data_IF_545704805254
#
_entry.id   IF_545704805254
#
_cell.length_a   1.000
_cell.length_b   1.000
_cell.length_c   1.000
_cell.angle_alpha   90.00
_cell.angle_beta   90.00
_cell.angle_gamma   90.00
#
_symmetry.space_group_name_H-M   'P 1'
#
loop_
_entity.id
_entity.type
_entity.pdbx_description
1 polymer ?
#
# COMPACT_ATOMS: atom_id res chain seq x y z
N UNK A 1 -37.62 6.24 -38.21
CA UNK A 1 -36.88 5.88 -37.00
C UNK A 1 -35.76 6.36 -36.64
N UNK A 2 -35.53 6.96 -35.32
CA UNK A 2 -35.03 7.56 -35.01
C UNK A 2 -33.86 6.63 -34.25
N UNK A 3 -32.79 6.34 -34.56
CA UNK A 3 -31.82 5.23 -33.88
C UNK A 3 -31.24 5.91 -32.75
N UNK A 4 -31.60 5.26 -31.87
CA UNK A 4 -31.35 5.64 -30.35
C UNK A 4 -30.25 5.11 -30.36
N UNK A 5 -29.12 6.64 -30.07
CA UNK A 5 -27.49 6.51 -30.35
C UNK A 5 -26.85 6.55 -28.45
N UNK A 6 -27.88 5.88 -27.74
CA UNK A 6 -27.97 5.60 -26.17
C UNK A 6 -27.22 4.46 -25.71
N UNK A 7 -26.59 3.34 -26.65
CA UNK A 7 -26.22 2.32 -26.10
C UNK A 7 -25.01 2.09 -26.51
N UNK A 8 -24.05 3.28 -26.49
CA UNK A 8 -22.95 3.28 -26.82
C UNK A 8 -21.31 4.25 -26.03
N UNK A 9 -22.32 4.12 -24.68
CA UNK A 9 -20.64 4.75 -23.72
C UNK A 9 -21.22 4.26 -22.38
N UNK A 10 -21.21 2.75 -22.36
CA UNK A 10 -21.14 2.05 -21.44
C UNK A 10 -19.32 2.35 -21.18
N UNK A 11 -19.61 3.22 -19.74
CA UNK A 11 -18.35 3.27 -19.22
C UNK A 11 -17.51 2.00 -18.95
N UNK A 12 -16.44 1.54 -19.86
CA UNK A 12 -15.35 1.14 -19.84
C UNK A 12 -15.02 1.08 -18.19
N UNK A 13 -15.66 0.86 -17.58
CA UNK A 13 -15.02 0.73 -15.57
C UNK A 13 -13.68 0.42 -16.09
N UNK A 14 -12.51 0.99 -15.55
CA UNK A 14 -11.15 0.63 -15.75
C UNK A 14 -11.14 -0.53 -14.59
N UNK A 15 -10.61 -1.28 -14.77
CA UNK A 15 -10.49 -2.25 -13.87
C UNK A 15 -9.02 -2.23 -12.72
N UNK A 16 -9.71 -2.29 -11.91
CA UNK A 16 -8.79 -1.49 -10.34
C UNK A 16 -8.36 -2.54 -9.23
N UNK A 17 -7.95 -4.03 -9.98
CA UNK A 17 -8.12 -4.69 -8.50
C UNK A 17 -9.08 -5.30 -7.98
N UNK A 18 -8.64 -6.43 -7.21
CA UNK A 18 -9.95 -6.90 -6.29
C UNK A 18 -10.19 -6.02 -4.99
N UNK A 19 -9.24 -5.81 -4.47
CA UNK A 19 -9.02 -5.24 -3.15
C UNK A 19 -9.79 -4.09 -3.50
N UNK A 20 -9.81 -3.03 -4.15
CA UNK A 20 -10.29 -1.66 -4.54
C UNK A 20 -11.59 -1.57 -4.69
N UNK A 21 -12.27 -0.62 -4.40
CA UNK A 21 -13.52 -0.33 -5.07
C UNK A 21 -13.57 0.71 -5.94
N UNK A 22 -12.58 1.46 -5.99
CA UNK A 22 -11.99 2.76 -6.65
C UNK A 22 -10.84 2.66 -7.49
N UNK A 23 -10.70 2.99 -8.51
CA UNK A 23 -9.55 2.85 -8.78
C UNK A 23 -8.59 4.51 -8.97
N UNK A 24 -7.67 4.23 -8.82
CA UNK A 24 -6.60 5.43 -8.40
C UNK A 24 -7.12 6.80 -8.93
N UNK A 25 -7.57 7.76 -8.50
CA UNK A 25 -7.64 9.25 -9.03
C UNK A 25 -6.31 10.17 -9.14
N UNK A 26 -6.09 11.07 -10.27
CA UNK A 26 -5.61 12.16 -10.34
C UNK A 26 -5.42 13.17 -9.16
N UNK A 27 -6.61 13.04 -8.57
CA UNK A 27 -6.71 13.76 -7.28
C UNK A 27 -5.79 13.74 -6.51
N UNK A 28 -5.74 12.66 -5.76
CA UNK A 28 -4.79 12.17 -4.57
C UNK A 28 -3.02 12.93 -4.46
N UNK A 29 -2.60 13.06 -5.78
CA UNK A 29 -1.48 14.10 -6.05
C UNK A 29 -1.40 14.88 -5.08
N UNK A 30 -2.77 15.89 -4.89
CA UNK A 30 -2.91 17.02 -3.89
C UNK A 30 -3.25 17.11 -2.40
N UNK A 31 -3.29 15.64 -2.09
CA UNK A 31 -3.79 15.24 -0.31
C UNK A 31 -2.50 14.40 0.03
N UNK A 32 -2.16 13.32 -0.49
CA UNK A 32 -1.53 11.92 0.25
C UNK A 32 0.16 12.51 0.23
N UNK A 33 0.56 13.48 -0.55
CA UNK A 33 2.09 13.30 -0.15
C UNK A 33 2.09 14.58 1.06
N UNK A 34 0.88 15.27 0.98
CA UNK A 34 1.46 16.02 2.24
C UNK A 34 1.00 15.20 3.87
N UNK A 35 0.24 14.36 3.36
CA UNK A 35 -0.08 13.42 4.74
C UNK A 35 1.40 12.59 4.90
N UNK A 36 2.04 11.94 4.28
CA UNK A 36 3.27 11.49 3.91
C UNK A 36 4.45 12.31 4.80
N UNK A 37 4.58 13.38 4.47
CA UNK A 37 5.74 13.99 4.49
C UNK A 37 5.82 14.28 6.12
N UNK A 38 5.24 14.68 7.66
CA UNK A 38 5.45 14.53 8.68
C UNK A 38 5.70 13.27 9.47
N UNK A 39 5.09 12.19 9.07
CA UNK A 39 5.77 10.79 9.25
C UNK A 39 6.71 10.64 8.83
N UNK A 40 7.07 10.89 7.68
CA UNK A 40 9.05 10.40 7.43
C UNK A 40 9.59 11.24 7.58
N UNK A 41 9.09 12.49 7.80
CA UNK A 41 10.46 13.84 8.33
C UNK A 41 10.87 13.41 9.83
N UNK A 42 10.21 12.81 10.61
CA UNK A 42 9.46 12.02 12.14
C UNK A 42 11.00 11.31 12.26
N UNK A 43 10.21 10.17 11.39
CA UNK A 43 11.03 8.97 11.38
C UNK A 43 12.50 9.03 10.65
N UNK A 44 13.03 10.38 9.64
CA UNK A 44 14.49 10.71 9.63
C UNK A 44 15.13 10.75 10.48
N UNK A 45 14.51 11.80 11.49
CA UNK A 45 15.40 12.18 12.64
C UNK A 45 15.38 11.07 13.63
N UNK A 46 14.03 10.91 14.15
CA UNK A 46 13.61 9.34 14.97
C UNK A 46 14.75 8.49 15.11
N UNK A 47 14.38 7.53 13.86
CA UNK A 47 15.13 6.36 13.41
C UNK A 47 16.30 6.49 13.02
N UNK A 48 16.75 7.86 12.34
CA UNK A 48 17.72 7.83 12.04
C UNK A 48 18.86 8.06 12.49
N UNK A 49 18.29 8.34 14.26
CA UNK A 49 19.87 8.83 15.30
C UNK A 49 20.90 7.72 15.40
N UNK A 50 22.41 8.00 15.53
CA UNK A 50 23.06 7.25 15.43
C UNK A 50 23.62 6.24 14.45
N UNK A 51 22.78 6.41 13.13
CA UNK A 51 23.03 5.51 11.79
C UNK A 51 24.63 6.12 11.00
N UNK A 52 25.47 5.25 11.69
CA UNK A 52 26.66 5.24 11.24
C UNK A 52 26.89 4.73 9.27
N UNK A 53 25.96 4.08 9.17
CA UNK A 53 25.59 2.96 7.84
C UNK A 53 25.28 4.32 7.02
N UNK A 54 23.96 5.25 7.18
CA UNK A 54 22.92 6.35 6.43
C UNK A 54 22.25 5.62 5.73
N UNK A 55 21.73 4.12 6.24
CA UNK A 55 20.74 2.91 4.79
C UNK A 55 19.26 4.16 5.28
N UNK A 56 18.77 3.40 6.89
CA UNK A 56 18.30 4.18 6.84
C UNK A 56 17.43 5.74 6.70
N UNK A 57 18.37 6.59 7.14
CA UNK A 57 18.16 7.99 6.73
C UNK A 57 18.26 8.19 5.16
N UNK A 58 18.62 7.53 4.22
CA UNK A 58 18.98 7.18 3.24
C UNK A 58 17.35 7.07 2.39
N UNK A 59 17.17 5.93 2.79
CA UNK A 59 15.87 5.26 2.28
C UNK A 59 14.85 6.58 2.68
N UNK A 60 14.79 7.03 3.80
CA UNK A 60 13.71 8.10 4.51
C UNK A 60 14.03 8.72 3.53
N UNK A 61 14.90 9.67 3.45
CA UNK A 61 15.65 10.96 2.77
C UNK A 61 15.09 10.92 1.43
N UNK A 62 14.79 9.69 0.35
CA UNK A 62 14.65 9.34 -0.94
C UNK A 62 13.09 9.12 -0.84
N UNK A 63 12.25 9.06 0.40
CA UNK A 63 11.01 9.00 0.46
C UNK A 63 10.42 10.77 0.46
N UNK A 64 11.08 11.53 1.56
CA UNK A 64 10.80 12.98 1.74
C UNK A 64 10.86 13.58 0.32
N UNK A 65 12.08 13.40 -0.34
CA UNK A 65 12.19 13.95 -1.96
C UNK A 65 11.08 13.45 -2.60
N UNK A 66 10.79 12.57 -2.75
CA UNK A 66 9.50 11.94 -3.86
C UNK A 66 8.34 12.90 -3.22
N UNK A 67 8.02 12.19 -1.82
CA UNK A 67 6.33 13.48 -1.71
C UNK A 67 7.00 14.75 -1.92
N UNK A 68 8.11 15.28 -1.66
CA UNK A 68 8.12 17.18 -1.92
C UNK A 68 7.82 16.87 -3.61
N UNK A 69 9.01 16.32 -4.47
CA UNK A 69 8.64 16.44 -5.51
C UNK A 69 6.77 16.39 -6.60
N UNK A 70 6.37 15.85 -5.51
CA UNK A 70 4.73 14.86 -5.46
C UNK A 70 3.96 16.32 -5.33
N UNK A 71 4.32 16.77 -4.26
CA UNK A 71 3.82 18.62 -3.94
C UNK A 71 4.30 19.64 -4.43
N UNK A 72 5.42 19.37 -5.10
CA UNK A 72 5.60 20.53 -6.01
C UNK A 72 4.88 20.48 -7.78
N UNK A 73 4.98 19.17 -8.00
CA UNK A 73 3.90 18.83 -9.46
C UNK A 73 2.59 18.90 -8.82
N UNK A 74 1.93 18.86 -7.70
CA UNK A 74 1.08 18.75 -7.49
C UNK A 74 0.32 20.76 -7.61
N UNK A 75 1.23 21.48 -6.87
CA UNK A 75 1.25 22.68 -7.39
C UNK A 75 1.41 23.79 -8.62
N UNK A 76 2.46 23.11 -9.44
CA UNK A 76 2.68 23.62 -10.73
C UNK A 76 2.16 22.73 -11.99
N UNK A 77 0.62 21.91 -11.33
CA UNK A 77 0.40 21.08 -12.22
C UNK A 77 0.23 21.70 -13.77
N UNK A 78 -0.78 23.05 -13.42
CA UNK A 78 -1.70 23.94 -14.08
C UNK A 78 -0.04 24.22 -15.33
N UNK A 79 0.72 24.62 -14.86
CA UNK A 79 1.71 25.59 -15.13
C UNK A 79 2.64 24.71 -16.19
N UNK A 80 3.37 23.85 -15.81
CA UNK A 80 3.82 22.70 -16.08
C UNK A 80 3.48 21.63 -17.12
N UNK A 81 1.85 21.83 -17.93
CA UNK A 81 1.43 20.87 -18.66
C UNK A 81 2.00 19.28 -18.71
N UNK A 82 1.75 19.18 -16.84
CA UNK A 82 2.76 17.23 -16.48
C UNK A 82 1.64 16.72 -17.36
N UNK A 83 2.44 15.62 -17.57
CA UNK A 83 1.48 14.35 -18.34
C UNK A 83 1.11 13.40 -17.36
N UNK A 84 -0.28 13.16 -17.99
CA UNK A 84 -0.80 12.18 -16.72
C UNK A 84 -0.64 11.33 -16.55
N UNK A 85 0.37 10.48 -17.27
CA UNK A 85 0.93 9.12 -16.94
C UNK A 85 2.15 9.16 -15.80
N UNK A 86 3.00 10.25 -15.80
CA UNK A 86 3.88 11.16 -14.65
C UNK A 86 2.87 11.15 -13.21
N UNK A 87 1.96 12.22 -13.51
CA UNK A 87 1.41 11.86 -12.25
C UNK A 87 0.84 10.74 -11.61
N UNK A 88 0.74 9.54 -12.34
CA UNK A 88 -0.25 8.29 -11.88
C UNK A 88 1.17 7.50 -11.43
N UNK A 89 2.51 7.27 -12.14
CA UNK A 89 3.76 6.77 -11.73
C UNK A 89 4.33 7.39 -10.26
N UNK A 90 4.07 9.10 -10.41
CA UNK A 90 4.50 9.83 -8.96
C UNK A 90 2.94 9.09 -7.88
N UNK A 91 2.00 8.96 -8.47
CA UNK A 91 1.19 8.28 -7.23
C UNK A 91 1.65 6.58 -6.70
N UNK A 92 1.82 6.17 -7.78
CA UNK A 92 2.44 4.90 -7.40
C UNK A 92 3.51 4.88 -6.53
N UNK A 93 4.29 5.64 -6.79
CA UNK A 93 5.66 6.65 -5.70
C UNK A 93 5.39 6.94 -4.63
N UNK A 94 4.52 7.75 -3.94
CA UNK A 94 4.47 8.16 -2.82
C UNK A 94 3.36 7.31 -2.23
N UNK A 95 2.59 6.29 -3.01
CA UNK A 95 2.03 5.14 -1.98
C UNK A 95 2.98 4.26 -1.83
N UNK A 96 3.89 4.03 -2.42
CA UNK A 96 5.06 3.10 -2.00
C UNK A 96 5.95 3.78 -1.05
N UNK A 97 5.90 5.15 -0.71
CA UNK A 97 6.31 6.16 0.36
C UNK A 97 5.45 5.74 1.60
N UNK A 98 4.41 5.47 1.53
CA UNK A 98 3.03 5.77 2.77
C UNK A 98 3.59 3.94 2.97
N UNK A 99 3.69 3.12 2.22
CA UNK A 99 4.38 1.53 2.39
C UNK A 99 5.20 1.82 3.72
N UNK A 100 6.53 2.18 2.82
CA UNK A 100 7.93 2.48 3.34
C UNK A 100 7.73 2.73 5.25
N UNK A 101 7.26 3.94 5.43
CA UNK A 101 7.08 4.54 6.46
C UNK A 101 6.60 3.86 7.62
N UNK A 102 5.25 3.39 6.90
CA UNK A 102 4.32 2.21 7.85
C UNK A 102 4.71 0.92 8.04
N UNK A 103 5.48 0.23 7.29
CA UNK A 103 6.29 -0.81 7.63
C UNK A 103 7.22 -0.51 8.32
N UNK A 104 8.06 0.29 8.56
CA UNK A 104 9.06 0.79 9.48
C UNK A 104 8.63 1.05 10.94
N UNK A 105 7.15 1.69 10.76
CA UNK A 105 6.58 1.68 12.20
C UNK A 105 6.24 0.46 12.66
N UNK A 106 5.56 -0.57 12.23
CA UNK A 106 5.58 -1.43 12.25
C UNK A 106 6.59 -2.72 12.43
N UNK A 107 7.75 -2.75 12.23
CA UNK A 107 8.79 -2.82 12.63
C UNK A 107 10.08 -2.20 13.47
N UNK A 108 9.12 -1.10 14.17
CA UNK A 108 10.13 -0.26 15.49
C UNK A 108 8.69 -1.45 16.68
N UNK A 109 7.57 -1.37 16.42
CA UNK A 109 6.62 -2.08 17.20
C UNK A 109 7.13 -3.45 17.73
N UNK A 110 7.83 -3.93 16.67
CA UNK A 110 8.39 -5.23 16.88
C UNK A 110 9.88 -5.48 17.33
N UNK A 111 10.81 -4.57 17.51
CA UNK A 111 11.98 -4.98 17.61
C UNK A 111 12.49 -3.78 18.71
N UNK A 112 11.63 -2.79 19.16
CA UNK A 112 11.60 -1.34 20.32
C UNK A 112 10.88 -2.26 21.50
N UNK A 113 11.85 -2.54 21.86
CA UNK A 113 11.28 -3.24 23.32
C UNK A 113 11.77 -2.15 24.41
N UNK A 114 11.33 -1.32 24.22
CA UNK A 114 11.59 0.01 25.40
C UNK A 114 13.10 0.49 25.51
N UNK A 115 13.86 0.58 24.61
CA UNK A 115 14.91 0.87 24.70
C UNK A 115 15.26 1.52 23.26
N UNK A 116 16.35 2.52 23.86
CA UNK A 116 16.55 4.09 22.77
C UNK A 116 16.79 3.47 21.46
N UNK A 117 15.63 4.21 20.49
CA UNK A 117 15.79 4.14 19.03
C UNK A 117 16.97 4.60 18.30
N UNK A 118 17.81 3.66 18.03
CA UNK A 118 18.66 3.82 17.47
C UNK A 118 19.31 3.03 15.79
N UNK A 119 19.50 3.29 14.43
CA UNK A 119 19.59 2.99 13.60
C UNK A 119 20.52 1.35 13.75
N UNK A 120 21.69 1.78 14.33
CA UNK A 120 22.37 1.00 14.63
C UNK A 120 22.26 -0.69 15.57
N UNK A 121 21.08 -0.44 16.31
CA UNK A 121 20.40 -1.12 17.35
C UNK A 121 19.70 -2.17 16.21
N UNK A 122 18.68 -1.43 15.29
CA UNK A 122 18.37 -2.34 13.51
C UNK A 122 19.15 -3.07 13.33
N UNK A 123 20.06 -2.68 12.65
CA UNK A 123 21.18 -3.22 11.83
C UNK A 123 21.57 -5.05 12.43
N UNK A 124 21.83 -4.92 13.78
CA UNK A 124 22.48 -5.69 14.27
C UNK A 124 21.19 -6.69 14.67
N UNK A 125 20.09 -6.44 14.66
CA UNK A 125 18.76 -7.11 15.26
C UNK A 125 18.34 -8.33 13.92
N UNK A 126 18.47 -9.73 14.93
CA UNK A 126 18.02 -10.41 14.17
C UNK A 126 16.79 -10.61 13.47
N UNK A 127 15.78 -10.27 14.64
CA UNK A 127 14.25 -9.71 14.26
C UNK A 127 14.39 -8.82 13.53
N UNK A 128 15.05 -7.79 13.30
CA UNK A 128 14.49 -6.67 12.19
C UNK A 128 15.11 -7.06 10.97
N UNK A 129 15.93 -7.96 10.93
CA UNK A 129 16.01 -8.45 9.28
C UNK A 129 15.78 -9.61 8.78
N UNK A 130 14.73 -10.49 9.48
CA UNK A 130 13.76 -11.55 9.29
C UNK A 130 12.31 -10.91 8.79
N UNK A 131 12.37 -9.91 9.89
CA UNK A 131 10.80 -8.92 9.70
C UNK A 131 10.47 -8.20 7.98
N UNK A 132 12.15 -7.97 7.65
CA UNK A 132 11.91 -6.42 6.88
C UNK A 132 12.32 -7.66 5.44
N UNK A 133 13.08 -8.88 5.75
CA UNK A 133 13.10 -9.49 4.58
C UNK A 133 11.84 -10.24 4.04
N UNK A 134 10.74 -10.79 5.53
CA UNK A 134 9.64 -11.47 5.22
C UNK A 134 8.32 -10.12 4.20
N UNK A 135 8.18 -8.97 4.93
CA UNK A 135 7.80 -7.87 4.38
C UNK A 135 8.57 -7.61 2.71
N UNK A 136 9.52 -7.91 2.52
CA UNK A 136 9.75 -7.72 1.35
C UNK A 136 9.86 -8.81 0.00
N UNK A 137 9.06 -9.68 0.60
CA UNK A 137 8.78 -11.09 -0.29
C UNK A 137 7.84 -11.27 -0.49
N UNK A 138 6.83 -10.96 0.86
CA UNK A 138 5.48 -10.67 0.40
C UNK A 138 4.68 -9.68 -0.35
N UNK A 139 5.87 -8.17 -0.36
CA UNK A 139 5.60 -7.37 -1.36
C UNK A 139 5.82 -7.86 -2.24
N UNK A 140 6.96 -8.44 -3.02
CA UNK A 140 7.19 -8.46 -4.41
C UNK A 140 5.93 -9.49 -4.70
N UNK A 141 5.77 -10.68 -3.88
CA UNK A 141 5.30 -11.71 -4.23
C UNK A 141 3.48 -11.02 -4.44
N UNK A 142 2.56 -10.33 -3.83
CA UNK A 142 1.54 -9.44 -3.97
C UNK A 142 1.73 -8.14 -5.32
N UNK A 143 2.42 -7.63 -5.63
CA UNK A 143 2.93 -7.35 -7.03
C UNK A 143 2.80 -8.17 -8.11
N UNK A 144 3.51 -9.53 -7.92
CA UNK A 144 3.05 -10.21 -8.91
C UNK A 144 1.54 -10.93 -9.11
N UNK A 145 1.07 -10.69 -7.77
CA UNK A 145 -0.49 -11.12 -8.08
C UNK A 145 -1.53 -10.32 -8.59
N UNK A 146 -1.11 -9.28 -7.94
CA UNK A 146 -1.85 -8.34 -8.43
C UNK A 146 -1.52 -7.53 -10.06
N UNK A 147 -0.72 -7.92 -10.15
CA UNK A 147 -0.25 -7.45 -11.92
C UNK A 147 -0.71 -8.89 -12.89
N UNK A 148 -0.80 -9.69 -12.11
CA UNK A 148 -1.82 -10.88 -12.78
C UNK A 148 -3.15 -10.60 -12.95
N UNK A 149 -3.71 -10.61 -11.88
CA UNK A 149 -5.12 -9.63 -11.98
C UNK A 149 -5.54 -9.15 -13.36
N UNK A 150 -4.43 -8.19 -13.38
CA UNK A 150 -4.70 -6.81 -14.41
C UNK A 150 -4.72 -7.65 -16.01
N UNK A 151 -3.50 -8.37 -16.07
CA UNK A 151 -2.99 -8.85 -17.30
C UNK A 151 -3.94 -10.33 -17.48
N UNK A 152 -4.74 -10.93 -17.01
CA UNK A 152 -6.13 -11.65 -16.98
C UNK A 152 -7.24 -10.86 -17.42
N UNK A 153 -7.61 -9.71 -16.82
CA UNK A 153 -8.75 -9.08 -16.76
C UNK A 153 -8.58 -8.32 -18.60
N UNK A 154 -7.58 -7.85 -19.05
CA UNK A 154 -7.07 -7.73 -20.24
C UNK A 154 -7.23 -8.64 -21.02
N UNK A 155 -7.20 -9.92 -20.92
CA UNK A 155 -7.10 -11.36 -22.31
C UNK A 155 -8.67 -11.45 -21.68
N UNK A 156 -9.14 -11.37 -21.27
CA UNK A 156 -10.38 -12.07 -21.09
C UNK A 156 -11.70 -11.40 -21.26
N UNK A 157 -10.94 -9.89 -21.38
CA UNK A 157 -12.44 -8.50 -21.68
C UNK A 157 -13.65 -8.44 -20.70
N UNK A 158 -12.84 -8.49 -19.23
CA UNK A 158 -13.40 -8.80 -18.03
C UNK A 158 -14.26 -9.49 -17.40
N UNK A 159 -14.26 -10.93 -18.70
CA UNK A 159 -15.49 -11.76 -18.28
C UNK A 159 -15.22 -12.58 -16.74
N UNK A 160 -14.05 -12.20 -15.15
CA UNK A 160 -14.44 -12.32 -14.03
C UNK A 160 -14.81 -11.73 -13.51
N UNK A 161 -14.37 -10.14 -13.76
CA UNK A 161 -14.66 -9.08 -12.60
C UNK A 161 -16.11 -9.46 -12.02
N UNK A 162 -17.27 -9.83 -12.19
CA UNK A 162 -18.40 -10.50 -11.94
C UNK A 162 -18.81 -11.40 -10.66
N UNK A 163 -17.63 -12.26 -11.07
CA UNK A 163 -17.14 -13.50 -10.51
C UNK A 163 -16.52 -12.73 -8.76
N UNK A 164 -15.41 -12.24 -9.46
CA UNK A 164 -14.64 -11.43 -8.04
C UNK A 164 -15.63 -10.46 -7.53
N UNK A 165 -16.29 -9.78 -7.79
CA UNK A 165 -17.30 -8.88 -7.13
C UNK A 165 -18.11 -9.80 -6.52
N UNK A 166 -18.69 -10.78 -6.65
CA UNK A 166 -19.61 -11.89 -6.14
C UNK A 166 -18.75 -12.74 -5.30
N UNK A 167 -17.24 -12.88 -5.08
CA UNK A 167 -16.65 -13.57 -4.32
C UNK A 167 -16.23 -12.52 -3.29
N UNK A 168 -16.20 -11.09 -3.40
CA UNK A 168 -15.45 -10.03 -2.02
C UNK A 168 -16.84 -9.59 -1.43
N UNK A 169 -18.05 -10.10 -2.46
CA UNK A 169 -19.19 -8.98 -1.59
C UNK A 169 -19.78 -9.95 -0.10
N UNK A 170 -19.83 -9.66 0.79
CA UNK A 170 -20.42 -9.48 2.21
C UNK A 170 -21.39 -11.31 2.17
N UNK A 171 -21.99 -11.07 1.09
CA UNK A 171 -23.47 -12.45 0.73
C UNK A 171 -22.67 -13.52 0.20
N UNK A 172 -21.63 -14.41 0.06
CA UNK A 172 -20.91 -15.04 -0.45
C UNK A 172 -20.97 -16.11 0.31
N UNK A 173 -21.67 -17.22 0.12
CA UNK A 173 -21.89 -18.39 1.11
C UNK A 173 -20.43 -18.55 1.99
N UNK A 174 -19.17 -18.76 1.78
CA UNK A 174 -17.97 -18.97 2.56
C UNK A 174 -18.01 -17.72 3.43
N UNK A 175 -18.35 -16.68 3.63
CA UNK A 175 -18.39 -15.40 4.53
C UNK A 175 -19.43 -15.55 5.39
N UNK A 176 -20.78 -16.48 5.00
CA UNK A 176 -22.00 -16.19 5.37
C UNK A 176 -21.35 -17.84 6.48
N UNK A 177 -20.41 -19.03 6.09
CA UNK A 177 -20.20 -20.05 6.89
C UNK A 177 -19.35 -19.83 8.25
N UNK A 178 -18.51 -18.15 8.23
CA UNK A 178 -18.02 -18.08 9.07
C UNK A 178 -18.82 -17.87 10.43
N UNK A 179 -18.51 -18.73 11.32
CA UNK A 179 -19.15 -17.75 12.55
C UNK A 179 -19.46 -16.85 13.30
N UNK A 180 -20.70 -16.20 13.50
CA UNK A 180 -20.78 -14.64 13.67
C UNK A 180 -19.22 -14.08 15.06
N UNK A 181 -19.23 -15.24 15.32
CA UNK A 181 -18.07 -15.53 16.81
C UNK A 181 -16.57 -15.13 16.15
N UNK A 182 -16.80 -16.08 14.83
CA UNK A 182 -15.12 -16.26 14.56
C UNK A 182 -13.80 -15.27 14.56
N UNK A 183 -14.38 -13.73 14.03
CA UNK A 183 -13.39 -12.89 14.65
C UNK A 183 -13.04 -12.28 16.04
N UNK A 184 -13.95 -12.42 16.66
CA UNK A 184 -13.93 -12.16 17.75
C UNK A 184 -12.61 -13.10 18.86
N UNK A 185 -13.40 -14.78 18.22
CA UNK A 185 -12.47 -15.55 19.16
C UNK A 185 -11.07 -15.44 18.58
N UNK A 186 -11.04 -15.51 17.27
CA UNK A 186 -9.72 -15.34 16.81
C UNK A 186 -8.75 -14.02 17.10
N UNK A 187 -9.45 -13.08 17.00
CA UNK A 187 -8.69 -11.75 18.11
C UNK A 187 -8.50 -12.07 19.17
N UNK A 188 -9.54 -12.51 19.70
CA UNK A 188 -9.01 -13.39 21.42
C UNK A 188 -7.62 -13.99 21.68
N UNK A 189 -7.94 -15.34 21.01
CA UNK A 189 -6.62 -16.00 20.82
C UNK A 189 -5.35 -15.80 20.68
N UNK A 190 -5.37 -14.44 19.50
CA UNK A 190 -4.27 -13.96 19.42
C UNK A 190 -3.59 -12.95 20.58
N UNK A 191 -5.12 -11.60 21.07
CA UNK A 191 -4.40 -10.76 22.27
C UNK A 191 -4.13 -11.32 23.58
N UNK A 192 -5.36 -12.15 23.93
CA UNK A 192 -4.17 -12.61 25.25
C UNK A 192 -3.50 -13.16 25.79
N UNK A 193 -3.16 -14.12 24.50
CA UNK A 193 -1.66 -14.47 24.93
C UNK A 193 -0.73 -13.58 24.81
N UNK A 194 -0.47 -12.68 24.07
CA UNK A 194 0.18 -11.62 23.71
C UNK A 194 0.77 -10.66 24.48
N UNK A 195 -0.96 -10.13 25.26
CA UNK A 195 -1.25 -8.93 26.33
C UNK A 195 -0.73 -9.99 27.63
N UNK A 196 -0.88 -11.11 27.90
CA UNK A 196 -0.15 -11.92 29.21
C UNK A 196 1.22 -12.08 29.49
N UNK A 197 1.55 -12.44 28.10
CA UNK A 197 3.22 -12.16 27.74
C UNK A 197 3.79 -10.77 27.56
N UNK A 198 3.72 -9.47 27.59
CA UNK A 198 4.28 -8.63 27.34
C UNK A 198 4.21 -8.14 25.86
N UNK A 199 3.85 -8.58 24.88
CA UNK A 199 4.51 -8.61 23.34
C UNK A 199 3.22 -8.34 22.71
N UNK A 200 2.41 -7.85 23.27
CA UNK A 200 1.22 -7.04 22.50
C UNK A 200 1.50 -5.95 21.62
N UNK A 201 2.55 -5.23 21.60
CA UNK A 201 2.87 -4.30 20.27
C UNK A 201 3.90 -4.75 19.35
N UNK A 202 4.31 -6.05 19.27
CA UNK A 202 4.77 -7.05 18.40
C UNK A 202 3.88 -7.27 17.63
N UNK A 203 3.13 -8.21 18.67
CA UNK A 203 1.92 -8.48 17.72
C UNK A 203 1.25 -7.16 16.72
N UNK A 204 1.07 -6.44 17.15
CA UNK A 204 0.31 -5.04 16.35
C UNK A 204 1.37 -4.91 15.47
N UNK A 205 2.86 -4.31 15.64
CA UNK A 205 3.25 -4.21 14.90
C UNK A 205 3.59 -5.36 13.27
N UNK A 206 3.39 -6.14 13.92
CA UNK A 206 3.20 -7.84 12.78
C UNK A 206 2.11 -7.57 12.04
N UNK A 207 0.90 -7.65 12.53
CA UNK A 207 -0.55 -7.80 11.75
C UNK A 207 -0.26 -6.72 11.04
N UNK A 208 0.30 -5.14 11.41
CA UNK A 208 0.13 -3.79 10.80
C UNK A 208 1.48 -4.05 9.34
N UNK A 209 2.44 -4.68 9.56
CA UNK A 209 2.97 -4.92 8.48
C UNK A 209 2.80 -5.43 7.14
N UNK A 210 2.39 -7.06 7.51
CA UNK A 210 1.60 -8.10 6.42
C UNK A 210 0.39 -6.89 6.04
N UNK A 211 -0.79 -6.80 7.05
CA UNK A 211 -2.08 -5.96 6.31
C UNK A 211 -1.61 -5.01 5.75
N UNK A 212 -0.35 -4.12 5.43
CA UNK A 212 -0.26 -2.66 4.53
C UNK A 212 0.50 -3.46 3.90
N UNK A 213 1.50 -4.49 3.70
CA UNK A 213 2.20 -5.15 2.63
C UNK A 213 1.09 -5.75 1.58
N UNK A 214 0.11 -6.57 2.26
CA UNK A 214 -0.81 -7.23 1.42
C UNK A 214 -1.83 -6.27 0.95
N UNK A 215 -1.96 -5.26 0.90
CA UNK A 215 -3.05 -3.76 0.52
C UNK A 215 -2.16 -3.10 -0.38
N UNK A 216 -1.45 -2.01 -0.05
CA UNK A 216 -0.52 -0.97 -0.77
C UNK A 216 -0.39 -1.46 -1.87
N UNK A 217 0.50 -2.78 -2.70
CA UNK A 217 0.82 -3.19 -3.47
C UNK A 217 -0.26 -3.22 -4.84
N UNK A 218 -1.79 -2.96 -4.23
CA UNK A 218 -2.72 -3.19 -5.41
C UNK A 218 -3.01 -1.65 -5.94
N UNK A 219 -2.98 -0.83 -5.01
CA UNK A 219 -3.11 0.46 -5.23
C UNK A 219 -2.13 0.70 -6.14
N UNK A 220 -0.36 0.57 -5.55
CA UNK A 220 0.76 0.91 -6.84
C UNK A 220 0.39 0.38 -7.92
N UNK A 221 0.04 -1.08 -7.97
CA UNK A 221 -0.06 -1.83 -9.56
C UNK A 221 -1.49 -1.12 -10.49
N UNK A 222 -2.06 -0.81 -9.76
CA UNK A 222 -3.71 0.64 -10.53
C UNK A 222 -3.11 1.48 -11.07
N UNK A 223 -2.35 2.08 -10.46
CA UNK A 223 -1.55 3.37 -10.34
C UNK A 223 -0.49 3.57 -11.65
N UNK A 224 0.21 1.94 -11.66
CA UNK A 224 1.15 1.70 -13.12
C UNK A 224 0.51 1.07 -14.28
N UNK A 225 -0.47 0.74 -14.02
CA UNK A 225 -1.12 -0.20 -14.75
C UNK A 225 -2.36 1.42 -15.70
N UNK A 226 -2.67 2.54 -14.74
CA UNK A 226 -3.36 3.72 -14.90
C UNK A 226 -2.39 4.82 -16.22
N UNK A 227 -0.94 4.85 -15.86
CA UNK A 227 -0.13 5.44 -16.68
C UNK A 227 0.46 4.50 -17.89
N UNK A 228 0.41 3.53 -17.76
CA UNK A 228 0.56 2.38 -18.94
C UNK A 228 -0.62 2.18 -20.09
N UNK A 229 -2.59 2.91 -19.81
CA UNK A 229 -3.45 2.51 -20.62
C UNK A 229 -3.70 4.16 -20.76
N UNK A 230 -3.15 4.77 -20.16
CA UNK A 230 -3.61 6.87 -20.63
C UNK A 230 -2.87 6.91 -22.22
N UNK A 231 -1.56 5.94 -22.27
CA UNK A 231 -0.56 6.13 -23.53
C UNK A 231 -1.62 5.88 -24.48
N UNK A 232 -2.27 4.79 -24.47
CA UNK A 232 -2.85 4.41 -25.52
C UNK A 232 -4.08 5.50 -26.12
N UNK A 233 -4.68 5.99 -25.19
CA UNK A 233 -5.82 7.55 -25.90
C UNK A 233 -5.43 7.92 -26.17
#
# INVERSE_FOLDING_TARGET
>A
MVKNKSMKKQNKERYHGPLITNGVQLSYIKVYPWINLPPCIFLYFAAGFGDTIGFIKGVLGICILINLISVACSLFMKWLKISTQLIYFLIALFVTTTLIWTDFLGLLMVVANGQSISANSFYQSRLAFIYSFLLTILFVAMLFVYSYFYRRDSRTNGAYRSKEAKFNSWDNPLFKRIPSNFWLIFGLVFTVPSLLTGHLQNLFGFVLGILLTVTFPAVIVDAVYAAIYERKS
#
